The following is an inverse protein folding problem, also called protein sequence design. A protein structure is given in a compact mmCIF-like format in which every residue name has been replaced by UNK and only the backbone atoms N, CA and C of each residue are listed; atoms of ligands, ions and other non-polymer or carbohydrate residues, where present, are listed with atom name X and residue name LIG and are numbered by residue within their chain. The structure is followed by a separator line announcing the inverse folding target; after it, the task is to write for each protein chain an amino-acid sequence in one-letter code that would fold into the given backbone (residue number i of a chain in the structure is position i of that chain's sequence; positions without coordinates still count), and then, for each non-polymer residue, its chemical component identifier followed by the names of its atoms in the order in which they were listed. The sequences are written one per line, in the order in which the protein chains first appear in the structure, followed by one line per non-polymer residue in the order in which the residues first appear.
data_IF_795479544745
#
_entry.id   IF_795479544745
#
_cell.length_a   1.000
_cell.length_b   1.000
_cell.length_c   1.000
_cell.angle_alpha   90.00
_cell.angle_beta   90.00
_cell.angle_gamma   90.00
#
_symmetry.space_group_name_H-M   'P 1'
#
loop_
_entity.id
_entity.type
_entity.pdbx_description
1 polymer ?
#
# COMPACT_ATOMS: atom_id res chain seq x y z
N UNK A 1 -9.87 -15.11 -10.44
CA UNK A 1 -9.28 -14.30 -8.73
C UNK A 1 -10.03 -15.16 -7.89
N UNK A 2 -9.01 -16.17 -6.48
CA UNK A 2 -9.95 -16.46 -5.64
C UNK A 2 -10.33 -15.61 -4.84
N UNK A 3 -11.44 -15.62 -3.81
CA UNK A 3 -12.09 -14.82 -2.88
C UNK A 3 -11.22 -14.20 -2.25
N UNK A 4 -12.09 -13.34 -1.44
CA UNK A 4 -11.45 -12.28 -0.19
C UNK A 4 -11.49 -12.81 1.33
N UNK A 5 -12.12 -14.43 1.13
CA UNK A 5 -12.69 -15.46 2.28
C UNK A 5 -11.72 -16.04 3.37
N UNK A 6 -11.80 -15.30 4.37
CA UNK A 6 -10.73 -16.02 5.41
C UNK A 6 -9.25 -14.61 5.42
N UNK A 7 -9.00 -14.04 4.50
CA UNK A 7 -8.03 -12.93 4.48
C UNK A 7 -8.37 -11.89 5.76
N UNK A 8 -6.88 -12.04 6.27
CA UNK A 8 -7.06 -10.59 7.30
C UNK A 8 -7.73 -9.10 6.74
N UNK A 9 -8.74 -8.46 7.77
CA UNK A 9 -9.45 -7.49 7.42
C UNK A 9 -9.35 -6.15 8.47
N UNK A 10 -8.89 -5.38 8.08
CA UNK A 10 -9.01 -3.64 8.82
C UNK A 10 -9.90 -3.02 8.83
N UNK A 11 -11.07 -2.54 9.32
CA UNK A 11 -12.30 -1.94 9.29
C UNK A 11 -12.19 -0.75 8.89
N UNK A 12 -11.29 0.24 9.56
CA UNK A 12 -10.82 1.58 9.58
C UNK A 12 -10.17 1.63 8.18
N UNK A 13 -9.10 0.87 7.38
CA UNK A 13 -8.05 0.97 6.65
C UNK A 13 -9.25 0.35 5.27
N UNK A 14 -10.25 0.02 5.00
CA UNK A 14 -11.40 -0.33 4.31
C UNK A 14 -12.04 0.95 3.75
N UNK A 15 -12.66 1.12 5.00
CA UNK A 15 -13.11 2.32 4.92
C UNK A 15 -12.99 3.65 4.23
N UNK A 16 -11.42 3.86 4.79
CA UNK A 16 -10.61 4.84 4.68
C UNK A 16 -10.26 4.48 2.24
N UNK A 17 -10.43 3.00 2.54
CA UNK A 17 -10.69 3.54 0.72
C UNK A 17 -11.50 3.28 0.44
N UNK A 18 -12.75 3.07 1.00
CA UNK A 18 -14.29 3.24 0.48
C UNK A 18 -14.94 4.43 -0.05
N UNK A 19 -14.08 5.46 1.40
CA UNK A 19 -14.39 6.97 1.38
C UNK A 19 -13.54 8.00 0.75
N UNK A 20 -12.82 7.46 0.04
CA UNK A 20 -11.57 7.74 -0.23
C UNK A 20 -10.92 8.72 0.43
N UNK A 21 -10.79 8.78 1.97
CA UNK A 21 -10.41 9.34 2.75
C UNK A 21 -8.97 9.47 3.16
N UNK A 22 -8.27 9.32 2.29
CA UNK A 22 -6.84 9.50 2.26
C UNK A 22 -6.58 11.05 1.19
N UNK A 23 -5.15 11.56 1.21
CA UNK A 23 -4.63 13.04 1.04
C UNK A 23 -4.56 12.58 -0.91
N UNK A 24 -4.72 11.50 -1.72
CA UNK A 24 -5.18 11.20 -2.88
C UNK A 24 -5.99 10.63 -3.18
N UNK A 25 -6.54 9.82 -4.41
CA UNK A 25 -7.29 8.68 -4.55
C UNK A 25 -6.68 7.54 -4.62
N UNK A 26 -7.24 6.29 -3.75
CA UNK A 26 -6.46 4.70 -3.67
C UNK A 26 -7.43 4.01 -4.67
N UNK A 27 -6.80 3.56 -5.58
CA UNK A 27 -7.65 2.40 -6.42
C UNK A 27 -7.15 1.40 -6.52
N UNK A 28 -8.64 0.62 -5.67
CA UNK A 28 -8.17 -0.72 -5.56
C UNK A 28 -9.15 -1.82 -6.12
N UNK A 29 -9.88 -1.31 -7.01
CA UNK A 29 -11.26 -1.66 -7.78
C UNK A 29 -10.63 -2.94 -9.00
N UNK A 30 -9.32 -2.49 -9.53
CA UNK A 30 -9.18 -2.90 -11.26
C UNK A 30 -7.56 -4.43 -10.73
N UNK A 31 -7.87 -5.08 -11.52
CA UNK A 31 -6.94 -5.85 -11.59
C UNK A 31 -5.61 -5.29 -12.56
N UNK A 32 -4.56 -5.16 -11.56
CA UNK A 32 -3.17 -4.87 -11.90
C UNK A 32 -1.59 -5.50 -11.26
N UNK A 33 -1.00 -5.46 -12.19
CA UNK A 33 0.10 -6.35 -11.66
C UNK A 33 1.63 -6.04 -10.61
N UNK A 34 1.20 -4.70 -9.99
CA UNK A 34 2.07 -3.98 -8.78
C UNK A 34 1.38 -3.01 -8.24
N UNK A 35 1.64 -2.66 -6.96
CA UNK A 35 1.57 -1.47 -6.27
C UNK A 35 1.87 -0.36 -6.75
N UNK A 36 1.41 0.78 -6.74
CA UNK A 36 2.61 2.23 -7.13
C UNK A 36 1.86 3.59 -6.54
N UNK A 37 2.58 4.30 -5.89
CA UNK A 37 1.96 5.75 -6.29
C UNK A 37 2.29 6.22 -7.19
N UNK A 38 1.69 7.08 -7.92
CA UNK A 38 1.63 7.84 -8.98
C UNK A 38 2.43 9.51 -9.03
N UNK A 39 3.40 10.29 -9.00
CA UNK A 39 3.07 11.72 -8.43
C UNK A 39 2.51 12.43 -9.46
N UNK A 40 2.80 12.41 -10.91
CA UNK A 40 2.03 12.58 -12.20
C UNK A 40 0.72 12.71 -12.23
N UNK A 41 -0.30 12.31 -11.33
CA UNK A 41 -1.46 12.14 -11.41
C UNK A 41 -2.09 11.87 -9.99
N UNK A 42 -1.49 12.07 -9.09
CA UNK A 42 -1.50 12.07 -7.76
C UNK A 42 -2.65 11.10 -7.19
N UNK A 43 -2.12 9.77 -7.52
CA UNK A 43 -2.73 8.92 -7.35
C UNK A 43 -2.20 7.44 -6.81
N UNK A 44 -2.53 6.43 -5.92
CA UNK A 44 -2.56 5.00 -5.00
C UNK A 44 -3.02 4.17 -5.89
N UNK A 45 -2.43 3.11 -6.66
CA UNK A 45 -2.77 2.12 -7.33
C UNK A 45 -2.73 0.63 -6.63
N UNK A 46 -3.45 -0.30 -6.30
CA UNK A 46 -3.44 -1.24 -5.66
C UNK A 46 -3.81 -2.83 -6.46
N UNK A 47 -3.25 -3.41 -6.12
CA UNK A 47 -3.84 -4.81 -7.30
C UNK A 47 -4.81 -4.89 -6.11
N UNK A 48 -6.41 -5.51 -6.51
CA UNK A 48 -7.24 -6.31 -5.99
C UNK A 48 -6.70 -6.75 -4.51
N UNK A 49 -7.56 -6.65 -2.81
CA UNK A 49 -6.80 -7.33 -2.42
C UNK A 49 -6.87 -8.94 -2.53
N UNK A 50 -7.86 -8.99 -3.04
CA UNK A 50 -8.39 -11.12 -3.65
C UNK A 50 -6.35 -11.59 -4.28
N UNK A 51 -5.66 -10.66 -5.21
CA UNK A 51 -4.54 -10.42 -6.01
C UNK A 51 -3.69 -11.10 -5.01
N UNK A 52 -3.78 -10.61 -3.86
CA UNK A 52 -2.66 -11.52 -2.37
C UNK A 52 -3.24 -12.37 -1.38
N UNK A 53 -4.11 -13.03 -2.01
CA UNK A 53 -4.81 -14.41 -1.97
C UNK A 53 -3.55 -15.76 -2.67
N UNK A 54 -2.67 -15.56 -2.17
CA UNK A 54 -1.75 -16.87 -3.39
C UNK A 54 -1.23 -18.22 -2.26
N UNK A 55 -1.76 -17.98 -0.84
CA UNK A 55 -1.79 -18.97 0.14
C UNK A 55 -2.41 -20.46 -0.38
N UNK A 56 -2.11 -21.55 0.37
CA UNK A 56 -3.10 -22.48 0.12
C UNK A 56 -3.26 -23.18 1.90
N UNK A 57 -2.86 -22.28 2.68
CA UNK A 57 -3.22 -22.33 3.89
C UNK A 57 -3.99 -21.77 4.64
N UNK A 58 -4.80 -21.69 5.79
CA UNK A 58 -5.78 -20.51 6.35
C UNK A 58 -4.89 -19.75 6.39
N UNK A 59 -3.78 -19.71 7.61
CA UNK A 59 -2.56 -19.11 7.41
C UNK A 59 -1.85 -18.18 6.95
N UNK A 60 -1.48 -18.46 5.38
CA UNK A 60 -1.18 -17.89 4.43
C UNK A 60 -2.41 -16.79 3.54
N UNK A 61 -3.58 -17.89 3.23
CA UNK A 61 -4.17 -16.71 3.24
C UNK A 61 -4.77 -15.65 4.05
N UNK A 62 -4.79 -15.85 5.71
CA UNK A 62 -5.14 -14.69 6.63
C UNK A 62 -3.96 -13.30 6.30
N UNK A 63 -3.03 -14.31 5.88
CA UNK A 63 -0.97 -13.58 5.59
C UNK A 63 -1.41 -12.57 4.73
N UNK A 64 -1.98 -13.12 3.55
CA UNK A 64 -2.26 -11.98 2.01
C UNK A 64 -3.06 -11.05 1.94
N UNK A 65 -4.22 -11.04 3.32
CA UNK A 65 -4.92 -10.03 3.70
C UNK A 65 -3.89 -8.92 4.58
N UNK A 66 -3.15 -8.78 5.44
CA UNK A 66 -1.96 -8.17 5.98
C UNK A 66 -0.60 -7.71 5.03
N UNK A 67 -1.08 -8.38 3.81
CA UNK A 67 0.42 -8.25 3.04
C UNK A 67 -0.16 -6.92 2.16
N UNK A 68 -1.80 -7.22 2.05
CA UNK A 68 -2.49 -5.91 1.08
C UNK A 68 -2.45 -4.81 1.66
N UNK A 69 -2.86 -4.63 2.78
CA UNK A 69 -2.99 -3.59 3.64
C UNK A 69 -1.03 -2.71 3.90
N UNK A 70 -0.19 -3.45 4.28
CA UNK A 70 1.13 -3.22 4.35
C UNK A 70 1.74 -2.17 3.02
N UNK A 71 1.07 -3.38 1.77
CA UNK A 71 2.03 -2.77 0.68
C UNK A 71 0.88 -1.22 0.18
N UNK A 72 -0.53 -1.40 0.77
CA UNK A 72 -0.99 0.09 0.38
C UNK A 72 -0.41 0.92 1.42
N UNK A 73 -0.05 0.76 2.74
CA UNK A 73 0.69 1.33 3.55
C UNK A 73 1.70 2.49 2.92
N UNK A 74 2.96 1.41 2.46
CA UNK A 74 3.89 2.00 1.73
C UNK A 74 3.58 3.13 0.57
N UNK A 75 2.49 2.51 -0.18
CA UNK A 75 2.27 3.47 -1.00
C UNK A 75 1.72 4.68 -1.41
N UNK A 76 0.80 4.51 -0.10
CA UNK A 76 0.41 6.00 0.62
C UNK A 76 1.46 6.80 1.46
N UNK A 77 2.39 6.13 1.87
CA UNK A 77 3.63 6.80 2.61
C UNK A 77 4.12 7.52 1.16
N UNK A 78 4.81 7.00 -0.06
CA UNK A 78 5.41 7.86 -0.92
C UNK A 78 4.14 8.60 -1.60
N UNK A 79 2.74 8.97 -1.14
CA UNK A 79 2.37 9.78 -1.90
C UNK A 79 2.33 11.44 -0.71
N UNK A 80 2.64 10.83 0.53
CA UNK A 80 3.15 12.00 1.42
C UNK A 80 4.45 13.02 1.17
N UNK A 81 5.00 12.80 -0.04
CA UNK A 81 6.67 12.35 -0.48
C UNK A 81 7.11 13.89 -1.57
N UNK A 82 5.71 14.42 -2.09
CA UNK A 82 5.37 15.04 -2.66
C UNK A 82 6.01 16.72 -2.58
N UNK A 83 6.25 17.50 -3.16
CA UNK A 83 6.62 19.01 -3.06
C UNK A 83 5.32 19.80 -2.11
N UNK A 84 3.92 19.09 -2.75
CA UNK A 84 2.89 19.91 -2.30
C UNK A 84 2.34 19.45 -0.55
N UNK A 85 3.60 18.42 -0.46
CA UNK A 85 3.19 17.52 1.48
C UNK A 85 4.41 18.10 1.77
N UNK A 86 4.82 17.35 2.22
CA UNK A 86 6.20 16.63 3.20
C UNK A 86 7.30 17.30 2.46
N UNK A 87 7.59 17.25 1.31
CA UNK A 87 8.54 17.57 0.25
C UNK A 87 9.68 16.92 0.53
N UNK A 88 9.64 15.48 0.50
CA UNK A 88 11.15 14.57 0.87
C UNK A 88 11.34 14.23 -0.30
N UNK A 89 12.53 14.76 -0.57
CA UNK A 89 13.33 14.64 -2.07
C UNK A 89 13.62 12.40 -2.55
N UNK A 90 12.53 12.79 -3.36
CA UNK A 90 12.47 11.18 -4.33
C UNK A 90 13.22 10.98 -5.03
N UNK A 91 14.22 9.93 -5.46
CA UNK A 91 15.24 9.54 -6.30
C UNK A 91 14.42 9.19 -7.46
N UNK A 92 15.11 8.82 -8.79
CA UNK A 92 13.73 9.36 -9.67
C UNK A 92 14.64 7.49 -10.23
N UNK A 93 14.95 6.76 -10.03
CA UNK A 93 15.63 5.34 -10.49
C UNK A 93 16.30 4.65 -9.32
N UNK A 94 16.33 2.89 -9.70
CA UNK A 94 16.55 2.00 -9.23
C UNK A 94 18.15 2.78 -9.16
N UNK A 95 18.83 2.62 -7.66
CA UNK A 95 20.50 2.69 -7.66
C UNK A 95 20.65 3.96 -7.07
N UNK A 96 19.69 5.37 -7.41
CA UNK A 96 19.89 6.43 -6.75
C UNK A 96 19.60 6.35 -5.46
N UNK A 97 20.90 7.23 -4.59
CA UNK A 97 20.83 6.83 -2.94
C UNK A 97 19.45 7.61 -2.21
N UNK A 98 18.90 8.90 -3.13
CA UNK A 98 17.65 9.23 -3.10
C UNK A 98 16.52 8.36 -3.44
N UNK A 99 16.55 7.21 -4.38
CA UNK A 99 15.30 6.44 -4.22
C UNK A 99 15.65 5.51 -3.14
N UNK A 100 16.51 4.79 -3.06
CA UNK A 100 16.69 4.00 -1.68
C UNK A 100 16.38 4.63 -0.52
N UNK A 101 16.61 5.70 -0.35
CA UNK A 101 16.23 6.11 1.43
C UNK A 101 14.73 6.82 1.21
N UNK A 102 13.95 6.88 -0.52
CA UNK A 102 12.58 7.26 -0.14
C UNK A 102 11.74 5.89 0.00
N UNK A 103 12.57 4.71 -0.58
CA UNK A 103 11.77 3.18 -0.25
C UNK A 103 11.91 3.27 1.13
N UNK A 104 13.06 3.18 1.74
CA UNK A 104 13.39 2.75 3.07
C UNK A 104 12.22 3.73 4.20
N UNK A 105 11.98 4.55 4.00
CA UNK A 105 10.48 5.75 4.41
C UNK A 105 9.61 5.19 4.16
N UNK A 106 9.35 4.68 3.13
CA UNK A 106 8.21 4.38 2.69
C UNK A 106 7.81 2.76 3.52
N UNK A 107 8.53 1.85 3.46
CA UNK A 107 8.83 0.65 4.27
C UNK A 107 8.77 0.53 5.83
N UNK A 108 10.09 1.53 6.29
CA UNK A 108 9.75 1.54 7.64
C UNK A 108 8.21 2.54 8.30
N UNK A 109 8.00 3.22 7.30
CA UNK A 109 6.43 3.49 7.85
C UNK A 109 4.90 2.85 7.50
N UNK A 110 5.25 1.75 6.66
CA UNK A 110 4.46 0.89 6.70
C UNK A 110 4.27 -0.19 7.84
N UNK A 111 5.92 -0.52 8.36
CA UNK A 111 5.60 -1.63 9.08
C UNK A 111 5.54 -1.04 10.84
N UNK A 112 5.54 0.73 10.89
CA UNK A 112 5.58 1.15 11.85
C UNK A 112 4.38 0.77 12.43
N UNK A 113 3.14 1.24 11.14
CA UNK A 113 2.03 1.31 11.25
C UNK A 113 1.19 -0.24 11.49
N UNK A 114 1.36 -1.05 10.40
CA UNK A 114 0.99 -2.17 10.31
C UNK A 114 1.22 -2.83 11.97
N UNK A 115 2.52 -2.49 12.83
CA UNK A 115 2.82 -3.40 13.92
C UNK A 115 2.03 -2.19 14.80
N UNK A 116 1.61 -1.24 15.03
CA UNK A 116 0.82 -0.16 15.82
C UNK A 116 -0.75 -0.34 15.84
N UNK A 117 -1.17 -1.11 14.40
CA UNK A 117 -2.64 -1.74 13.75
C UNK A 117 -2.89 -3.30 14.31
N UNK A 118 -1.36 -3.88 14.52
CA UNK A 118 -1.52 -5.50 15.13
C UNK A 118 -1.23 -6.37 14.21
N UNK A 119 -0.75 -6.29 13.16
CA UNK A 119 -0.61 -6.97 11.76
C UNK A 119 0.72 -6.79 10.98
#
# INVERSE_FOLDING_TARGET
LRDKEGMYVHPALDRMIDTQGWLCPIQADKRVDGAFYSPAQDIVVLPMKEQFNIGNTPEEIYRGGMEFYSTMLHEISHSTMIPERLNIEMGKRFGDPKYAKSELVAELTAAMISHSMGF
#
